data_IF_638961937743
#
_entry.id   IF_638961937743
#
_cell.length_a   1.000
_cell.length_b   1.000
_cell.length_c   1.000
_cell.angle_alpha   90.00
_cell.angle_beta   90.00
_cell.angle_gamma   90.00
#
_symmetry.space_group_name_H-M   'P 1'
#
loop_
_entity.id
_entity.type
_entity.pdbx_description
1 polymer ?
#
# COMPACT_ATOMS: atom_id res chain seq x y z
N UNK A 1 10.83 -14.49 11.43
CA UNK A 1 12.11 -14.23 10.09
C UNK A 1 12.91 -13.18 10.42
N UNK A 2 14.05 -12.91 10.77
CA UNK A 2 15.45 -11.87 10.82
C UNK A 2 15.66 -11.80 9.75
N UNK A 3 15.46 -10.21 9.40
CA UNK A 3 15.55 -9.48 8.10
C UNK A 3 17.07 -8.80 8.09
N UNK A 4 17.94 -9.03 7.55
CA UNK A 4 19.26 -8.50 7.28
C UNK A 4 18.90 -7.73 5.74
N UNK A 5 17.83 -7.35 5.56
CA UNK A 5 17.77 -6.31 4.58
C UNK A 5 17.21 -4.65 4.80
N UNK A 6 17.53 -4.67 6.14
CA UNK A 6 18.22 -3.16 6.69
C UNK A 6 19.62 -2.74 7.00
N UNK A 7 20.34 -3.33 6.38
CA UNK A 7 21.97 -3.33 6.55
C UNK A 7 22.25 -2.41 5.42
N UNK A 8 22.97 -1.14 5.77
CA UNK A 8 23.72 -0.37 5.38
C UNK A 8 24.30 -0.56 3.85
N UNK A 9 25.09 -1.89 3.78
CA UNK A 9 25.16 -2.96 2.27
C UNK A 9 24.02 -3.11 0.95
N UNK A 10 22.62 -3.02 1.80
CA UNK A 10 22.16 -3.65 0.44
C UNK A 10 21.34 -1.71 -0.04
N UNK A 11 21.73 -0.68 0.82
CA UNK A 11 21.33 0.54 0.48
C UNK A 11 22.07 0.89 -0.69
N UNK A 12 23.57 0.22 -0.41
CA UNK A 12 24.73 0.82 -1.29
C UNK A 12 24.83 -0.18 -2.36
N UNK A 13 24.08 -1.06 -2.36
CA UNK A 13 23.93 -2.26 -3.61
C UNK A 13 22.96 -1.42 -4.46
N UNK A 14 22.03 -0.87 -4.00
CA UNK A 14 20.73 -0.27 -4.42
C UNK A 14 21.21 1.28 -5.44
N UNK A 15 22.24 1.90 -4.53
CA UNK A 15 22.68 2.87 -5.15
C UNK A 15 23.45 2.85 -6.38
N UNK A 16 23.80 1.72 -6.41
CA UNK A 16 25.22 1.17 -7.39
C UNK A 16 24.44 0.60 -8.55
N UNK A 17 23.23 0.02 -8.35
CA UNK A 17 22.85 -0.32 -9.66
C UNK A 17 21.81 1.02 -10.33
N UNK A 18 21.34 2.16 -9.39
CA UNK A 18 20.48 3.26 -9.75
C UNK A 18 22.04 3.77 -10.88
N UNK A 19 23.03 3.53 -10.48
CA UNK A 19 24.28 4.78 -10.94
C UNK A 19 24.40 3.98 -12.52
N UNK A 20 24.61 2.56 -12.55
CA UNK A 20 24.92 1.42 -13.78
C UNK A 20 23.65 1.73 -14.68
N UNK A 21 22.22 1.86 -13.79
CA UNK A 21 20.84 2.08 -15.19
C UNK A 21 20.95 3.65 -15.62
N UNK A 22 21.49 4.66 -15.50
CA UNK A 22 21.86 6.04 -15.70
C UNK A 22 20.63 6.74 -15.70
N UNK A 23 19.77 6.18 -14.05
CA UNK A 23 18.91 7.07 -13.92
C UNK A 23 19.55 8.39 -13.63
N UNK A 24 19.62 10.09 -14.25
CA UNK A 24 19.54 11.09 -13.58
C UNK A 24 18.32 11.91 -13.36
N UNK A 25 17.85 12.24 -11.84
CA UNK A 25 16.95 12.97 -11.39
C UNK A 25 16.98 14.17 -12.59
N UNK A 26 16.25 14.75 -12.92
CA UNK A 26 16.04 16.01 -13.64
C UNK A 26 14.81 16.51 -12.90
N UNK A 27 14.90 17.49 -11.64
CA UNK A 27 14.21 18.74 -11.49
C UNK A 27 14.05 19.08 -12.71
N UNK A 28 12.31 18.77 -12.93
CA UNK A 28 11.91 20.31 -13.40
C UNK A 28 10.51 20.25 -12.93
N UNK A 29 10.21 21.23 -12.30
CA UNK A 29 9.20 22.23 -11.56
C UNK A 29 8.60 22.71 -12.74
N UNK A 30 7.72 22.18 -13.25
CA UNK A 30 6.96 22.72 -13.87
C UNK A 30 4.87 23.17 -12.93
N UNK A 31 5.33 24.15 -12.60
CA UNK A 31 4.07 24.80 -12.57
C UNK A 31 2.73 24.02 -13.53
N UNK A 32 2.15 23.30 -13.58
CA UNK A 32 1.00 22.53 -14.79
C UNK A 32 -0.40 23.26 -13.86
N UNK A 33 -0.83 24.43 -14.17
CA UNK A 33 -1.96 24.91 -14.26
C UNK A 33 -2.90 23.91 -15.07
N UNK A 34 -3.37 23.18 -14.76
CA UNK A 34 -4.36 22.22 -15.87
C UNK A 34 -6.03 22.91 -15.16
N UNK A 35 -6.31 23.93 -15.97
CA UNK A 35 -8.18 24.18 -16.53
C UNK A 35 -8.40 23.00 -17.05
N UNK A 36 -8.95 21.75 -16.45
CA UNK A 36 -9.71 20.87 -16.28
C UNK A 36 -10.42 20.23 -16.23
N UNK A 37 -11.89 20.24 -16.24
CA UNK A 37 -12.85 19.47 -15.46
C UNK A 37 -12.93 18.52 -14.78
N UNK A 38 -11.09 18.05 -14.98
CA UNK A 38 -10.85 16.35 -14.22
C UNK A 38 -10.73 16.16 -12.62
N UNK A 39 -11.98 15.37 -12.42
CA UNK A 39 -11.91 15.34 -10.91
C UNK A 39 -10.54 14.46 -10.26
N UNK A 40 -10.03 15.27 -9.23
CA UNK A 40 -9.07 15.05 -8.75
C UNK A 40 -8.92 13.51 -7.98
N UNK A 41 -7.88 13.37 -7.87
CA UNK A 41 -7.54 11.63 -7.61
C UNK A 41 -7.91 11.69 -5.80
N UNK A 42 -7.34 12.39 -4.94
CA UNK A 42 -7.27 12.98 -3.57
C UNK A 42 -7.83 13.83 -3.25
N UNK A 43 -9.34 14.19 -2.07
CA UNK A 43 -9.49 15.13 -1.70
C UNK A 43 -8.58 15.93 -0.61
N UNK A 44 -7.95 17.21 -0.53
CA UNK A 44 -7.36 17.43 0.60
C UNK A 44 -7.52 17.79 1.82
N UNK A 45 -6.55 17.37 2.43
CA UNK A 45 -6.44 17.44 4.05
C UNK A 45 -6.11 18.54 4.46
N UNK A 46 -6.86 18.66 6.15
CA UNK A 46 -6.78 19.65 6.58
C UNK A 46 -6.80 19.33 7.99
N UNK A 47 -6.01 20.18 8.99
CA UNK A 47 -5.40 19.92 10.22
C UNK A 47 -6.48 20.32 10.93
N UNK A 48 -7.33 20.02 11.89
CA UNK A 48 -8.61 20.27 12.72
C UNK A 48 -8.14 21.36 13.99
N UNK A 49 -6.73 21.22 14.33
CA UNK A 49 -6.09 21.65 15.80
C UNK A 49 -6.41 20.73 17.03
N UNK A 50 -5.31 20.19 16.98
CA UNK A 50 -4.85 19.27 18.41
C UNK A 50 -3.59 19.31 18.98
N UNK A 51 -3.06 19.31 20.43
CA UNK A 51 -2.17 19.09 20.90
C UNK A 51 -1.63 18.21 20.90
N UNK A 52 -0.32 17.76 20.49
CA UNK A 52 0.24 16.32 20.83
C UNK A 52 0.26 16.01 22.05
N UNK A 53 -0.17 15.57 22.12
CA UNK A 53 -0.45 14.63 24.15
C UNK A 53 1.08 14.22 23.66
N UNK A 54 2.52 14.47 24.64
CA UNK A 54 3.67 14.02 24.69
C UNK A 54 3.31 12.64 25.13
N UNK A 55 3.80 11.49 24.63
CA UNK A 55 4.49 10.47 24.53
C UNK A 55 2.76 9.59 24.20
N UNK A 56 1.84 10.62 23.65
CA UNK A 56 0.74 9.57 23.02
C UNK A 56 0.38 9.28 21.96
N UNK A 57 -0.46 8.70 21.36
CA UNK A 57 -1.36 8.62 19.73
C UNK A 57 -1.48 10.09 19.74
N UNK A 58 -1.34 10.46 18.37
CA UNK A 58 -1.68 11.85 17.87
C UNK A 58 -3.06 11.39 17.85
N UNK A 59 -4.21 12.13 18.88
CA UNK A 59 -5.67 11.51 18.52
C UNK A 59 -5.95 11.40 17.06
N UNK A 60 -7.00 10.45 16.99
CA UNK A 60 -7.74 9.34 16.15
C UNK A 60 -8.98 10.59 14.73
N UNK A 61 -8.48 12.09 15.44
CA UNK A 61 -9.11 13.09 14.34
C UNK A 61 -8.61 14.38 14.00
N UNK A 62 -7.19 14.06 14.10
CA UNK A 62 -6.27 15.77 14.20
C UNK A 62 -6.34 15.80 12.76
N UNK A 63 -6.61 14.92 12.05
CA UNK A 63 -6.51 15.51 10.50
C UNK A 63 -7.53 14.81 9.69
N UNK A 64 -8.15 16.01 8.61
CA UNK A 64 -9.89 15.33 8.30
C UNK A 64 -9.04 16.15 6.27
N UNK A 65 -10.09 14.80 5.70
CA UNK A 65 -10.46 14.86 4.58
C UNK A 65 -11.45 16.09 4.44
N UNK A 66 -11.41 17.60 3.46
CA UNK A 66 -12.11 17.71 2.86
C UNK A 66 -13.37 17.23 1.59
N UNK A 67 -14.55 17.12 2.06
CA UNK A 67 -15.45 16.19 0.90
C UNK A 67 -15.43 17.05 -0.71
N UNK A 68 -14.72 16.41 -1.64
CA UNK A 68 -14.95 16.70 -2.70
C UNK A 68 -14.91 15.76 -4.04
N UNK A 69 -15.65 15.91 -4.94
CA UNK A 69 -16.41 15.02 -5.96
C UNK A 69 -14.90 14.77 -6.68
N UNK A 70 -14.65 13.42 -5.96
CA UNK A 70 -13.15 12.69 -6.65
C UNK A 70 -13.25 11.52 -7.57
N UNK A 71 -12.08 11.09 -8.32
CA UNK A 71 -11.89 10.19 -8.95
C UNK A 71 -12.65 8.49 -7.78
N UNK A 72 -13.18 7.60 -7.66
CA UNK A 72 -13.64 6.48 -7.18
C UNK A 72 -12.21 5.91 -6.80
N UNK A 73 -12.03 5.05 -5.32
CA UNK A 73 -10.83 4.57 -5.05
C UNK A 73 -10.59 3.19 -5.85
N UNK A 74 -11.56 2.79 -5.87
CA UNK A 74 -12.23 1.40 -6.62
C UNK A 74 -11.24 1.33 -8.28
N UNK A 75 -11.17 2.57 -9.08
CA UNK A 75 -10.70 3.21 -10.04
C UNK A 75 -9.41 3.40 -9.82
N UNK A 76 -8.53 4.03 -8.60
CA UNK A 76 -7.25 3.98 -8.51
C UNK A 76 -6.13 3.21 -8.05
N UNK A 77 -7.03 2.43 -7.25
CA UNK A 77 -6.05 1.07 -6.63
C UNK A 77 -6.15 -0.36 -6.72
N UNK A 78 -5.39 -0.94 -6.86
CA UNK A 78 -5.69 -2.40 -6.79
C UNK A 78 -4.91 -2.83 -5.34
N UNK A 79 -5.13 -3.40 -4.38
CA UNK A 79 -4.61 -4.14 -3.33
C UNK A 79 -4.09 -5.50 -4.13
N UNK A 80 -2.41 -5.73 -3.94
CA UNK A 80 -1.76 -7.06 -3.77
C UNK A 80 -1.48 -7.63 -2.67
N UNK A 81 -1.75 -9.21 -2.40
CA UNK A 81 -1.26 -9.08 -0.89
C UNK A 81 -1.07 -10.64 -1.36
N UNK A 82 0.07 -11.21 -0.33
CA UNK A 82 0.63 -12.53 -0.53
C UNK A 82 -0.10 -13.21 1.33
N UNK A 83 -0.84 -14.49 1.60
CA UNK A 83 -0.68 -14.95 2.32
C UNK A 83 -0.68 -16.77 2.38
N UNK A 84 0.02 -17.09 3.61
CA UNK A 84 0.41 -18.78 3.32
C UNK A 84 -0.35 -19.18 3.84
N UNK A 85 -1.99 -19.08 3.97
CA UNK A 85 -3.17 -20.09 3.59
C UNK A 85 -4.23 -19.12 2.98
N UNK A 86 -5.28 -20.12 2.55
CA UNK A 86 -6.32 -18.94 2.46
C UNK A 86 -7.17 -18.42 3.70
N UNK A 87 -7.41 -18.93 4.83
CA UNK A 87 -7.99 -18.53 6.56
C UNK A 87 -7.60 -17.03 6.32
N UNK A 88 -5.93 -17.40 6.40
CA UNK A 88 -5.45 -15.61 6.61
C UNK A 88 -5.52 -14.43 5.60
N UNK A 89 -5.56 -15.48 4.14
CA UNK A 89 -5.86 -14.43 2.97
C UNK A 89 -6.99 -13.76 3.07
N UNK A 90 -8.04 -14.76 3.46
CA UNK A 90 -9.49 -14.55 3.53
C UNK A 90 -9.83 -13.77 5.08
N UNK A 91 -9.26 -13.64 5.84
CA UNK A 91 -9.20 -12.54 7.02
C UNK A 91 -9.09 -11.60 6.26
N UNK A 92 -7.74 -11.76 5.87
CA UNK A 92 -7.38 -10.10 5.52
C UNK A 92 -8.22 -9.13 4.53
N UNK A 93 -8.65 -10.29 3.37
CA UNK A 93 -9.63 -9.73 2.34
C UNK A 93 -10.81 -9.02 2.74
N UNK A 94 -11.43 -10.03 3.98
CA UNK A 94 -12.58 -9.35 4.59
C UNK A 94 -12.09 -7.99 6.20
N UNK A 95 -11.05 -8.24 6.16
CA UNK A 95 -10.53 -6.90 6.75
C UNK A 95 -10.65 -5.48 5.98
N UNK A 96 -10.26 -5.40 4.69
CA UNK A 96 -9.92 -4.27 3.67
C UNK A 96 -11.56 -4.27 3.05
N UNK A 97 -12.24 -5.09 2.78
CA UNK A 97 -14.02 -4.54 2.51
C UNK A 97 -14.17 -4.19 3.21
N UNK A 98 -13.95 -4.39 4.57
CA UNK A 98 -14.85 -3.82 5.85
C UNK A 98 -14.67 -2.15 5.75
N UNK A 99 -13.53 -1.48 5.11
CA UNK A 99 -12.74 -0.03 5.03
C UNK A 99 -13.39 0.12 3.97
N UNK A 100 -12.64 -0.72 2.69
CA UNK A 100 -12.81 -0.18 0.77
C UNK A 100 -13.43 -0.98 0.43
N UNK A 101 -15.21 -1.26 0.74
CA UNK A 101 -15.71 -2.27 -0.36
C UNK A 101 -15.36 -2.90 -1.62
N UNK A 102 -15.15 -1.55 -2.64
CA UNK A 102 -15.13 -1.58 -3.87
C UNK A 102 -14.07 -1.73 -4.73
N UNK A 103 -12.61 -1.94 -3.48
CA UNK A 103 -11.29 -1.78 -4.04
C UNK A 103 -11.03 -3.14 -4.26
N UNK A 104 -10.59 -3.22 -5.61
CA UNK A 104 -10.11 -5.17 -5.68
C UNK A 104 -8.75 -5.55 -5.20
N UNK A 105 -9.26 -6.55 -5.37
CA UNK A 105 -7.59 -7.32 -4.52
C UNK A 105 -7.39 -8.79 -5.30
N UNK A 106 -5.91 -8.57 -5.04
CA UNK A 106 -5.13 -9.49 -6.37
C UNK A 106 -4.56 -10.48 -4.84
N UNK A 107 -5.22 -11.78 -4.50
CA UNK A 107 -4.34 -12.39 -3.79
C UNK A 107 -3.90 -13.44 -4.40
N UNK A 108 -2.02 -13.63 -3.50
CA UNK A 108 -1.74 -14.59 -3.71
C UNK A 108 -1.26 -15.44 -2.43
N UNK A 109 -2.16 -17.30 -2.50
CA UNK A 109 -1.91 -17.88 -1.40
C UNK A 109 -1.16 -18.99 -1.72
N UNK A 110 0.10 -18.66 -0.12
CA UNK A 110 0.94 -19.86 -0.21
C UNK A 110 0.69 -20.96 -0.13
N UNK A 111 1.37 -22.20 0.08
CA UNK A 111 0.92 -23.38 0.25
C UNK A 111 -0.11 -24.21 0.49
N UNK A 112 -0.98 -24.93 -0.55
CA UNK A 112 -1.66 -25.69 -0.10
C UNK A 112 -1.57 -26.96 0.58
N UNK A 113 -1.98 -27.23 1.89
CA UNK A 113 -1.83 -28.37 2.80
C UNK A 113 -3.20 -28.71 2.25
N UNK A 114 -2.43 -29.82 1.29
CA UNK A 114 -3.64 -30.63 0.17
C UNK A 114 -4.25 -29.67 -0.82
N UNK A 115 -4.19 -30.94 -2.03
CA UNK A 115 -4.39 -29.90 -3.15
C UNK A 115 -6.07 -29.93 -3.23
N UNK A 116 -7.27 -30.24 -2.46
CA UNK A 116 -8.41 -30.76 -2.28
C UNK A 116 -8.72 -29.40 -1.52
N UNK A 117 -8.62 -28.27 -1.18
CA UNK A 117 -8.92 -27.01 -0.74
C UNK A 117 -8.94 -26.04 -1.59
N UNK A 118 -9.62 -25.79 -2.46
CA UNK A 118 -9.56 -24.42 -3.18
C UNK A 118 -10.07 -22.89 -2.01
N UNK A 119 -9.23 -21.77 -2.12
CA UNK A 119 -9.77 -20.62 -1.22
C UNK A 119 -11.25 -20.58 -1.52
N UNK A 120 -12.22 -20.44 -0.59
CA UNK A 120 -13.67 -19.52 -1.24
C UNK A 120 -13.78 -18.35 -1.93
N UNK A 121 -14.32 -18.69 -3.68
CA UNK A 121 -14.16 -17.22 -4.44
C UNK A 121 -15.15 -15.88 -3.19
N UNK A 122 -14.40 -14.99 -3.50
CA UNK A 122 -15.19 -13.80 -3.03
C UNK A 122 -15.27 -12.71 -4.40
N UNK A 123 -16.30 -11.88 -4.62
CA UNK A 123 -16.44 -10.95 -5.50
C UNK A 123 -15.45 -10.04 -5.53
N UNK A 124 -14.79 -9.58 -6.85
CA UNK A 124 -13.82 -8.57 -6.30
C UNK A 124 -12.18 -9.15 -6.07
N UNK A 125 -11.97 -9.86 -5.90
CA UNK A 125 -10.91 -10.39 -6.03
C UNK A 125 -10.34 -11.95 -6.66
N UNK A 126 -9.38 -11.77 -6.86
CA UNK A 126 -8.44 -12.48 -8.17
C UNK A 126 -7.90 -13.57 -6.82
N UNK A 127 -7.95 -14.36 -6.70
CA UNK A 127 -7.19 -15.64 -6.13
C UNK A 127 -6.34 -16.38 -6.55
N UNK A 128 -4.52 -16.48 -6.53
CA UNK A 128 -3.57 -17.02 -7.55
C UNK A 128 -3.05 -18.14 -6.53
N UNK A 129 -2.66 -19.27 -6.63
CA UNK A 129 -1.51 -20.07 -5.75
C UNK A 129 -0.77 -20.02 -6.37
N UNK A 130 0.68 -19.55 -5.18
CA UNK A 130 1.57 -18.86 -5.63
C UNK A 130 2.81 -19.56 -4.30
N UNK A 131 3.69 -20.72 -4.90
CA UNK A 131 3.99 -21.32 -3.98
C UNK A 131 4.94 -20.86 -2.56
N UNK A 132 5.67 -19.83 -2.69
CA UNK A 132 6.39 -18.40 -2.22
C UNK A 132 6.53 -17.44 -2.33
N UNK A 133 6.38 -16.47 -1.81
CA UNK A 133 6.48 -15.28 -1.35
C UNK A 133 7.89 -14.89 -1.89
N UNK A 134 7.95 -14.22 -3.30
CA UNK A 134 9.37 -13.32 -3.95
C UNK A 134 8.98 -12.25 -4.50
N UNK A 135 9.23 -12.19 -5.66
CA UNK A 135 9.65 -11.30 -6.34
C UNK A 135 8.84 -11.40 -7.51
N UNK A 136 8.77 -12.70 -8.07
CA UNK A 136 8.17 -13.46 -8.92
C UNK A 136 6.33 -13.45 -8.55
N UNK A 137 6.12 -13.49 -7.54
CA UNK A 137 5.06 -13.67 -6.94
C UNK A 137 3.98 -12.32 -7.25
N UNK A 138 5.34 -11.22 -6.43
CA UNK A 138 4.71 -9.77 -6.78
C UNK A 138 4.77 -9.29 -8.60
N UNK A 139 5.11 -9.74 -9.19
CA UNK A 139 4.86 -9.58 -10.39
C UNK A 139 4.25 -10.37 -11.07
N UNK A 140 3.72 -11.58 -10.67
CA UNK A 140 2.37 -12.27 -11.40
C UNK A 140 1.32 -11.58 -10.69
N UNK A 141 1.32 -11.09 -9.44
CA UNK A 141 -0.07 -10.84 -9.24
C UNK A 141 -0.27 -9.11 -9.91
N UNK A 142 0.91 -8.17 -10.28
CA UNK A 142 0.66 -6.98 -10.97
C UNK A 142 0.07 -7.01 -12.60
N UNK A 143 0.55 -8.81 -13.04
CA UNK A 143 0.14 -8.54 -14.29
C UNK A 143 -1.78 -8.29 -14.98
N UNK A 144 -1.98 -8.05 -13.53
CA UNK A 144 -3.99 -8.42 -13.33
C UNK A 144 -4.23 -6.84 -13.00
N UNK A 145 -3.35 -6.18 -12.49
CA UNK A 145 -3.69 -4.52 -11.87
C UNK A 145 -3.73 -3.95 -13.20
N UNK A 146 -4.73 -3.08 -13.16
CA UNK A 146 -5.30 -2.26 -13.88
C UNK A 146 -5.71 -0.85 -13.55
N UNK A 147 -5.64 -0.30 -12.57
CA UNK A 147 -5.42 0.73 -11.71
C UNK A 147 -4.00 1.75 -12.20
N UNK A 148 -3.90 3.10 -11.91
CA UNK A 148 -3.06 3.60 -11.89
C UNK A 148 -1.71 3.59 -10.79
N UNK A 149 -2.48 3.15 -8.84
CA UNK A 149 -1.78 2.60 -8.06
C UNK A 149 -1.70 1.41 -7.32
N UNK A 150 -0.92 0.87 -6.95
CA UNK A 150 -0.56 -0.35 -6.32
C UNK A 150 -0.23 -0.12 -5.18
N UNK A 151 -1.32 -0.83 -4.09
CA UNK A 151 -1.03 -1.20 -2.91
C UNK A 151 -0.17 -2.43 -2.45
N UNK A 152 1.04 -2.51 -2.23
CA UNK A 152 1.50 -3.85 -1.71
C UNK A 152 1.49 -4.04 -0.29
N UNK A 153 0.30 -4.95 -0.05
CA UNK A 153 0.50 -5.46 1.39
C UNK A 153 1.68 -6.76 1.98
N UNK A 154 2.60 -6.61 1.87
CA UNK A 154 3.77 -7.38 2.21
C UNK A 154 3.81 -7.24 3.63
N UNK A 155 3.83 -8.63 4.15
CA UNK A 155 3.47 -9.29 5.62
C UNK A 155 2.52 -8.91 6.30
N UNK A 156 1.40 -8.10 5.57
CA UNK A 156 -0.18 -7.60 6.14
C UNK A 156 -0.29 -8.66 7.22
N UNK A 157 -0.88 -8.55 8.66
CA UNK A 157 -1.21 -9.37 9.41
C UNK A 157 -2.67 -8.89 9.78
N UNK A 158 -3.06 -7.75 9.56
CA UNK A 158 -4.50 -6.90 9.80
C UNK A 158 -4.23 -5.93 8.69
N UNK A 159 -6.04 -5.33 9.02
CA UNK A 159 -6.09 -3.78 7.94
C UNK A 159 -7.05 -3.20 8.90
N UNK A 160 -7.13 -2.20 8.90
CA UNK A 160 -8.08 -1.06 10.05
C UNK A 160 -8.19 0.08 9.20
N UNK A 161 -9.31 1.04 9.49
CA UNK A 161 -9.44 2.20 9.27
C UNK A 161 -8.28 3.50 9.29
N UNK A 162 -7.36 2.77 10.05
CA UNK A 162 -6.10 3.76 10.02
C UNK A 162 -5.46 3.46 8.68
N UNK A 163 -5.40 2.63 8.09
CA UNK A 163 -4.55 2.35 6.61
C UNK A 163 -5.09 3.43 5.65
N UNK A 164 -5.04 4.56 5.67
CA UNK A 164 -5.80 5.82 4.65
C UNK A 164 -5.02 5.51 3.62
N UNK A 165 -5.49 5.23 2.96
CA UNK A 165 -5.27 4.94 1.29
C UNK A 165 -5.09 6.39 0.48
N UNK A 166 -6.44 7.21 0.71
CA UNK A 166 -6.08 8.49 0.35
C UNK A 166 -4.77 9.10 0.22
N UNK A 167 -4.96 9.09 2.43
CA UNK A 167 -3.86 9.94 2.83
C UNK A 167 -2.31 9.21 1.96
N UNK A 168 -2.23 8.44 1.73
CA UNK A 168 -0.84 7.73 0.83
C UNK A 168 -0.69 8.43 -0.37
N UNK A 169 -2.09 7.99 -0.87
CA UNK A 169 -1.77 9.16 -3.04
C UNK A 169 -1.73 10.19 -2.39
N UNK A 170 -1.91 11.24 -1.82
CA UNK A 170 -2.30 12.49 -1.28
C UNK A 170 0.04 12.69 -1.19
N UNK A 171 0.12 11.99 -0.59
CA UNK A 171 1.56 12.37 -0.08
C UNK A 171 2.12 11.66 -1.45
N UNK A 172 2.28 10.91 -2.34
CA UNK A 172 2.79 10.27 -3.33
C UNK A 172 2.49 11.87 -4.36
N UNK A 173 1.67 12.41 -4.33
CA UNK A 173 1.18 13.47 -5.05
C UNK A 173 2.00 14.79 -5.25
N UNK A 174 1.93 15.29 -3.83
CA UNK A 174 2.20 16.21 -3.09
C UNK A 174 3.95 16.52 -2.84
N UNK A 175 4.49 15.29 -2.67
CA UNK A 175 6.11 14.67 -2.81
C UNK A 175 6.45 14.53 -4.03
N UNK A 176 5.88 14.38 -5.12
CA UNK A 176 6.19 14.04 -6.49
C UNK A 176 7.14 12.69 -6.72
N UNK A 177 6.61 11.61 -5.18
CA UNK A 177 7.41 10.34 -5.17
C UNK A 177 6.73 9.55 -5.87
N UNK A 178 7.81 8.10 -6.16
CA UNK A 178 6.76 7.18 -7.25
C UNK A 178 6.34 5.53 -6.45
N UNK A 179 7.38 6.27 -4.94
CA UNK A 179 5.93 5.19 -3.38
C UNK A 179 6.55 5.74 -2.75
N UNK A 180 5.19 5.33 -1.63
CA UNK A 180 5.33 5.20 -0.14
C UNK A 180 4.87 4.46 0.45
N UNK A 181 5.14 4.28 1.95
CA UNK A 181 5.05 3.45 2.83
C UNK A 181 4.59 3.68 3.90
N UNK A 182 2.98 3.32 4.63
CA UNK A 182 2.27 3.76 5.83
C UNK A 182 3.50 3.16 6.91
N UNK A 183 3.14 3.75 8.09
CA UNK A 183 3.86 3.40 9.39
C UNK A 183 3.50 2.19 9.67
N UNK A 184 4.30 0.91 10.18
CA UNK A 184 4.63 -0.44 10.14
C UNK A 184 4.90 -0.64 11.45
N UNK A 185 3.63 -1.21 12.57
CA UNK A 185 3.78 -1.88 13.47
C UNK A 185 4.02 -3.04 13.74
N UNK A 186 5.32 -4.05 14.48
CA UNK A 186 5.80 -4.90 14.19
C UNK A 186 5.20 -5.71 15.57
N UNK A 187 5.06 -6.58 15.63
CA UNK A 187 4.70 -7.56 16.60
C UNK A 187 5.79 -9.01 16.76
N UNK A 188 6.25 -8.90 18.23
CA UNK A 188 5.29 -8.71 19.26
C UNK A 188 5.68 -7.54 20.01
N UNK A 189 6.97 -6.81 19.37
CA UNK A 189 7.62 -5.70 20.07
C UNK A 189 6.63 -4.49 20.31
N UNK A 190 5.41 -4.39 19.52
CA UNK A 190 4.31 -3.48 19.53
C UNK A 190 4.76 -2.19 19.46
N UNK A 191 5.89 -2.15 18.17
CA UNK A 191 6.68 -0.70 17.91
C UNK A 191 6.09 0.05 16.63
N UNK A 192 5.93 1.06 16.75
CA UNK A 192 5.85 1.79 15.49
C UNK A 192 7.05 1.75 14.21
N UNK A 193 7.26 1.20 13.05
CA UNK A 193 8.06 2.10 12.46
C UNK A 193 7.53 2.94 11.16
N UNK A 194 8.19 4.04 10.69
CA UNK A 194 7.69 5.17 9.79
C UNK A 194 8.02 4.41 8.50
N UNK A 195 7.03 4.38 7.30
CA UNK A 195 7.31 3.86 6.34
C UNK A 195 8.31 4.51 5.38
N UNK A 196 8.45 4.01 4.09
CA UNK A 196 9.80 4.87 3.65
C UNK A 196 9.04 5.54 2.17
N UNK A 197 9.82 6.72 1.53
CA UNK A 197 9.07 7.70 0.66
C UNK A 197 10.51 7.63 -0.07
N UNK A 198 10.15 7.06 -1.50
CA UNK A 198 11.09 6.68 -2.62
C UNK A 198 10.42 7.31 -3.94
#
# INVERSE_FOLDING_TARGET
AYRSARSGETRLSLEHILKLLGVQGEEDVGHVTSIGNEKPEVCEEYWTGGRPVPGGDIADNVFKTKPCDRIPLENLVEILLYAESCDAGLYLVERIKNVYPKVNINLAVGNFGHPLHSCKKVPSVIIQRVPKEDGSAWLQLNRFVRTKYVLVGRNMVDFTYHTDIDRMIRVMNDLKVDAVGGAVRLEPEGRWYAGCYQ
#
